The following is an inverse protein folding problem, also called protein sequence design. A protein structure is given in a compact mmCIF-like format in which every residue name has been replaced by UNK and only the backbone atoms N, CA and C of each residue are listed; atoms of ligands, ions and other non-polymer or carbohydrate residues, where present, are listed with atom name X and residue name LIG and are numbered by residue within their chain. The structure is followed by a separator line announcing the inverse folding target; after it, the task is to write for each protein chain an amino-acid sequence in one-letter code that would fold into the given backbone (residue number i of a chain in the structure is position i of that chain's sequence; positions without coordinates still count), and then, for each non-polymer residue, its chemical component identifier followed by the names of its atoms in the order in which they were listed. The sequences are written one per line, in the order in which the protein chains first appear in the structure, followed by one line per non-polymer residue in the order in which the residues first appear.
data_IF_368995279109
#
_entry.id   IF_368995279109
#
_cell.length_a   1.000
_cell.length_b   1.000
_cell.length_c   1.000
_cell.angle_alpha   90.00
_cell.angle_beta   90.00
_cell.angle_gamma   90.00
#
_symmetry.space_group_name_H-M   'P 1'
#
loop_
_entity.id
_entity.type
_entity.pdbx_description
1 polymer ?
#
# COMPACT_ATOMS: atom_id res chain seq x y z
N UNK A 1 0.53 36.68 0.46
CA UNK A 1 0.98 35.23 -0.60
C UNK A 1 0.66 35.69 -2.09
N UNK A 2 1.45 35.45 -2.87
CA UNK A 2 0.96 35.81 -4.23
C UNK A 2 0.25 34.83 -4.73
N UNK A 3 -0.74 35.10 -6.24
CA UNK A 3 -1.75 34.46 -6.69
C UNK A 3 -0.94 32.84 -7.51
N UNK A 4 0.13 33.58 -7.46
CA UNK A 4 0.93 31.80 -8.08
C UNK A 4 1.09 31.21 -6.89
N UNK A 5 1.32 31.41 -5.69
CA UNK A 5 2.15 30.35 -4.71
C UNK A 5 0.76 29.67 -4.43
N UNK A 6 -0.71 30.66 -4.10
CA UNK A 6 -1.28 29.52 -3.93
C UNK A 6 -1.89 28.24 -5.03
N UNK A 7 -1.76 28.89 -5.72
CA UNK A 7 -2.10 27.62 -6.72
C UNK A 7 -1.24 26.67 -6.66
N UNK A 8 0.09 26.70 -6.33
CA UNK A 8 1.23 25.52 -6.37
C UNK A 8 1.10 25.01 -5.07
N UNK A 9 0.24 25.67 -3.99
CA UNK A 9 -0.26 25.13 -2.27
C UNK A 9 -1.58 24.41 -3.19
N UNK A 10 -2.13 24.77 -3.65
CA UNK A 10 -3.44 24.34 -3.60
C UNK A 10 -3.43 22.34 -4.78
N UNK A 11 -2.53 22.83 -5.43
CA UNK A 11 -2.16 21.35 -6.17
C UNK A 11 -1.52 20.31 -5.27
N UNK A 12 -0.47 20.64 -4.73
CA UNK A 12 0.21 19.91 -3.42
C UNK A 12 -1.27 19.69 -2.22
N UNK A 13 -1.68 20.32 -2.31
CA UNK A 13 -2.97 19.85 -1.59
C UNK A 13 -3.96 19.13 -1.84
N UNK A 14 -4.05 18.94 -3.19
CA UNK A 14 -4.77 18.12 -3.63
C UNK A 14 -3.89 16.55 -3.61
N UNK A 15 -2.62 16.63 -4.76
CA UNK A 15 -1.82 15.86 -4.47
C UNK A 15 -2.02 14.98 -2.95
N UNK A 16 -1.72 15.73 -2.14
CA UNK A 16 -1.80 14.77 -0.56
C UNK A 16 -2.87 14.33 -0.05
N UNK A 17 -3.95 15.03 -0.52
CA UNK A 17 -5.45 14.22 -0.52
C UNK A 17 -5.40 13.04 -1.54
N UNK A 18 -5.12 12.92 -2.38
CA UNK A 18 -4.25 11.80 -3.08
C UNK A 18 -4.48 10.61 -2.94
N UNK A 19 -2.65 10.84 -2.37
CA UNK A 19 -2.09 10.02 -1.66
C UNK A 19 -2.28 9.40 -0.62
N UNK A 20 -3.40 10.49 0.40
CA UNK A 20 -3.73 10.03 1.67
C UNK A 20 -4.96 9.01 1.24
N UNK A 21 -5.80 9.45 0.23
CA UNK A 21 -6.95 8.06 -0.22
C UNK A 21 -6.20 7.18 -0.79
N UNK A 22 -5.17 6.91 -1.29
CA UNK A 22 -4.36 5.77 -1.62
C UNK A 22 -3.78 5.01 -0.59
N UNK A 23 -3.35 5.60 0.20
CA UNK A 23 -3.38 5.15 1.48
C UNK A 23 -4.13 4.11 2.19
N UNK A 24 -5.56 4.94 2.49
CA UNK A 24 -6.57 4.49 2.90
C UNK A 24 -7.01 3.55 2.14
N UNK A 25 -6.70 3.12 1.01
CA UNK A 25 -7.32 2.27 0.43
C UNK A 25 -6.57 0.88 0.70
N UNK A 26 -4.82 1.05 0.52
CA UNK A 26 -4.21 0.17 1.56
C UNK A 26 -4.48 -0.65 2.60
N UNK A 27 -4.81 0.33 3.55
CA UNK A 27 -5.46 -0.01 4.77
C UNK A 27 -6.90 -1.08 4.57
N UNK A 28 -7.56 -0.55 3.68
CA UNK A 28 -8.99 -0.74 3.75
C UNK A 28 -8.92 -2.28 3.00
N UNK A 29 -7.92 -2.96 1.63
CA UNK A 29 -7.96 -3.86 1.37
C UNK A 29 -6.88 -5.01 2.26
N UNK A 30 -6.03 -4.41 3.31
CA UNK A 30 -5.67 -5.53 4.43
C UNK A 30 -6.62 -5.51 5.53
N UNK A 31 -7.45 -4.73 6.08
CA UNK A 31 -8.57 -5.20 6.38
C UNK A 31 -9.14 -5.90 6.21
N UNK A 32 -9.84 -5.60 4.91
CA UNK A 32 -11.02 -7.07 4.06
C UNK A 32 -10.44 -8.01 3.90
N UNK A 33 -8.65 -8.11 3.91
CA UNK A 33 -8.00 -9.78 3.97
C UNK A 33 -8.24 -10.09 5.15
N UNK A 34 -8.00 -9.45 5.93
CA UNK A 34 -7.96 -10.25 7.55
C UNK A 34 -9.67 -10.65 7.72
N UNK A 35 -10.79 -9.33 7.33
CA UNK A 35 -11.71 -10.04 7.82
C UNK A 35 -12.49 -11.29 7.17
N UNK A 36 -12.08 -11.30 5.69
CA UNK A 36 -11.94 -12.53 5.11
C UNK A 36 -11.71 -13.95 5.14
N UNK A 37 -10.57 -13.62 5.69
CA UNK A 37 -9.52 -14.86 6.29
C UNK A 37 -9.93 -15.59 7.57
N UNK A 38 -10.66 -14.48 8.68
CA UNK A 38 -11.23 -15.09 9.75
C UNK A 38 -12.65 -15.14 9.59
N UNK A 39 -13.18 -15.13 8.40
CA UNK A 39 -14.68 -15.75 8.50
C UNK A 39 -14.13 -16.95 7.86
N UNK A 40 -13.32 -17.22 6.95
CA UNK A 40 -12.70 -18.30 6.30
C UNK A 40 -12.70 -19.33 7.11
N UNK A 41 -11.56 -19.10 8.22
CA UNK A 41 -11.14 -19.87 9.17
C UNK A 41 -12.38 -20.63 9.93
N UNK A 42 -13.36 -19.80 10.45
CA UNK A 42 -14.43 -20.02 11.21
C UNK A 42 -15.32 -20.67 10.48
N UNK A 43 -15.28 -20.80 9.37
CA UNK A 43 -16.45 -22.01 8.82
C UNK A 43 -15.44 -23.17 8.26
N UNK A 44 -14.10 -23.37 8.27
CA UNK A 44 -13.59 -24.12 8.26
C UNK A 44 -13.35 -25.15 9.07
N UNK A 45 -13.31 -24.62 10.40
CA UNK A 45 -13.24 -24.93 11.39
C UNK A 45 -14.82 -25.67 11.96
N UNK A 46 -16.09 -25.35 11.35
CA UNK A 46 -17.11 -25.92 11.75
C UNK A 46 -17.69 -27.36 10.30
N UNK A 47 -16.68 -27.79 10.18
CA UNK A 47 -16.90 -28.86 8.88
C UNK A 47 -16.38 -30.38 9.56
N UNK A 48 -17.47 -31.09 9.51
CA UNK A 48 -17.26 -32.54 10.19
C UNK A 48 -16.29 -33.30 9.32
N UNK A 49 -16.53 -33.44 8.52
CA UNK A 49 -15.19 -34.32 7.30
C UNK A 49 -13.93 -34.08 7.59
N UNK A 50 -13.44 -32.99 8.28
CA UNK A 50 -11.83 -32.49 8.27
C UNK A 50 -11.36 -33.29 9.02
N UNK A 51 -12.12 -34.03 10.22
CA UNK A 51 -11.33 -34.97 11.08
C UNK A 51 -10.50 -35.75 10.50
N UNK A 52 -10.96 -36.31 8.99
CA UNK A 52 -10.67 -37.65 8.29
C UNK A 52 -9.41 -36.83 7.36
N UNK A 53 -9.13 -36.07 7.24
CA UNK A 53 -8.23 -35.19 6.58
C UNK A 53 -7.83 -34.02 7.47
N UNK A 54 -7.78 -34.41 8.51
CA UNK A 54 -6.69 -33.62 9.77
C UNK A 54 -5.75 -32.90 9.36
N UNK A 55 -4.18 -33.65 8.69
CA UNK A 55 -3.47 -32.79 8.54
C UNK A 55 -3.35 -31.55 7.51
N UNK A 56 -4.09 -31.67 6.11
CA UNK A 56 -4.55 -31.81 5.37
C UNK A 56 -5.21 -30.01 5.71
N UNK A 57 -6.20 -30.21 6.11
CA UNK A 57 -7.00 -29.75 7.09
C UNK A 57 -6.11 -28.24 7.95
N UNK A 58 -5.34 -28.69 8.87
CA UNK A 58 -4.55 -27.71 9.45
C UNK A 58 -3.37 -27.01 8.39
N UNK A 59 -2.84 -27.42 7.51
CA UNK A 59 -1.65 -26.83 6.84
C UNK A 59 -2.84 -25.77 5.94
N UNK A 60 -4.06 -26.00 5.71
CA UNK A 60 -5.02 -24.83 5.36
C UNK A 60 -5.19 -23.61 6.24
N UNK A 61 -5.53 -24.05 7.24
CA UNK A 61 -5.98 -23.29 8.24
C UNK A 61 -4.52 -22.08 8.83
N UNK A 62 -3.17 -22.98 9.22
CA UNK A 62 -2.01 -22.45 9.10
C UNK A 62 -1.75 -21.36 8.09
N UNK A 63 -1.82 -21.63 6.60
CA UNK A 63 -1.46 -20.95 5.44
C UNK A 63 -2.95 -19.46 5.50
N UNK A 64 -3.84 -19.56 6.36
CA UNK A 64 -5.36 -19.00 6.14
C UNK A 64 -4.12 -17.64 7.92
N UNK A 65 -3.72 -18.28 8.53
CA UNK A 65 -3.89 -17.53 9.94
C UNK A 65 -2.11 -16.67 9.53
N UNK A 66 -1.68 -16.98 8.10
CA UNK A 66 -0.23 -16.55 7.32
C UNK A 66 -0.44 -15.15 6.96
N UNK A 67 -1.50 -15.50 6.18
CA UNK A 67 -2.08 -14.53 5.79
C UNK A 67 -2.70 -13.24 6.39
N UNK A 68 -3.35 -13.88 7.21
CA UNK A 68 -3.37 -12.52 8.47
C UNK A 68 -2.71 -12.04 9.61
N UNK A 69 -1.54 -12.40 9.65
CA UNK A 69 -0.50 -11.99 10.28
C UNK A 69 0.10 -10.91 9.35
N UNK A 70 0.42 -11.52 7.68
CA UNK A 70 1.17 -10.37 7.24
C UNK A 70 0.10 -9.17 6.85
N UNK A 71 -0.85 -9.04 6.63
CA UNK A 71 -1.76 -7.87 6.50
C UNK A 71 -2.10 -7.14 7.87
N UNK A 72 -1.88 -8.44 9.19
CA UNK A 72 -2.30 -7.31 10.73
C UNK A 72 -0.61 -6.57 10.77
N UNK A 73 0.63 -7.07 10.13
CA UNK A 73 1.47 -6.40 10.54
C UNK A 73 1.62 -5.31 9.02
N UNK A 74 0.95 -5.38 8.34
CA UNK A 74 0.90 -3.84 7.36
C UNK A 74 0.46 -2.53 8.27
N UNK A 75 -0.28 -2.63 9.00
CA UNK A 75 -0.78 -1.58 10.09
C UNK A 75 0.19 -1.66 11.51
N UNK A 76 1.44 -2.08 11.42
CA UNK A 76 2.22 -1.76 12.35
C UNK A 76 2.59 0.25 12.42
N UNK A 77 2.72 0.92 12.94
CA UNK A 77 2.75 2.06 13.16
C UNK A 77 4.74 2.97 12.33
N UNK A 78 4.72 3.78 11.61
CA UNK A 78 5.73 4.28 10.76
C UNK A 78 6.10 5.55 11.52
N UNK A 79 7.16 5.68 12.20
CA UNK A 79 7.55 6.50 12.89
C UNK A 79 8.89 7.71 12.28
N UNK A 80 9.34 6.75 11.31
CA UNK A 80 10.36 6.33 10.72
C UNK A 80 10.48 7.07 9.31
N UNK A 81 11.77 7.80 8.47
CA UNK A 81 11.23 8.14 7.08
C UNK A 81 11.62 6.19 6.16
N UNK A 82 11.42 6.31 5.53
CA UNK A 82 11.51 5.56 5.22
C UNK A 82 12.01 5.62 3.72
N UNK A 83 13.08 4.53 2.92
CA UNK A 83 13.62 4.55 2.09
C UNK A 83 13.13 4.81 0.75
N UNK A 84 13.95 5.05 0.00
CA UNK A 84 13.42 5.31 -1.53
C UNK A 84 13.01 4.15 -1.85
N UNK A 85 11.92 4.13 -2.61
CA UNK A 85 11.57 2.65 -3.33
C UNK A 85 12.55 2.77 -4.54
N UNK A 86 12.98 1.59 -5.00
CA UNK A 86 13.49 1.09 -6.52
C UNK A 86 11.88 1.55 -7.58
N UNK A 87 12.65 2.26 -8.60
CA UNK A 87 11.44 2.52 -9.66
C UNK A 87 11.57 1.00 -10.64
N UNK A 88 10.74 0.17 -10.51
CA UNK A 88 10.72 -1.01 -10.74
C UNK A 88 9.71 -0.92 -12.32
N UNK A 89 9.99 0.10 -13.31
CA UNK A 89 8.80 0.46 -14.24
C UNK A 89 8.00 0.96 -14.04
N UNK A 90 7.70 2.02 -12.85
CA UNK A 90 6.70 2.86 -12.72
C UNK A 90 6.78 3.75 -14.29
N UNK A 91 5.45 3.95 -14.78
CA UNK A 91 5.45 5.25 -15.68
C UNK A 91 5.45 6.81 -14.63
N UNK A 92 6.36 7.76 -15.53
CA UNK A 92 6.57 8.80 -14.88
C UNK A 92 5.58 9.32 -14.59
N UNK A 93 4.92 9.39 -13.27
CA UNK A 93 3.76 10.00 -12.83
C UNK A 93 3.79 10.84 -11.19
N UNK A 94 4.23 12.23 -11.59
CA UNK A 94 3.62 12.55 -10.74
C UNK A 94 2.74 12.91 -9.50
N UNK A 95 1.60 12.31 -10.10
CA UNK A 95 0.29 12.28 -9.47
C UNK A 95 0.13 11.03 -8.78
N UNK A 96 1.18 9.83 -9.24
CA UNK A 96 0.24 8.41 -8.86
C UNK A 96 2.00 7.92 -7.76
N UNK A 97 1.41 7.50 -6.19
CA UNK A 97 1.88 7.44 -5.31
C UNK A 97 3.34 6.10 -5.30
N UNK A 98 2.98 5.67 -6.30
CA UNK A 98 4.11 4.56 -6.84
C UNK A 98 5.46 5.25 -7.53
N UNK A 99 5.33 5.96 -8.14
CA UNK A 99 6.27 6.82 -8.70
C UNK A 99 6.61 7.75 -7.80
N UNK A 100 5.88 8.40 -6.82
CA UNK A 100 6.51 9.44 -6.01
C UNK A 100 6.97 8.79 -4.71
N UNK A 101 7.00 7.57 -5.03
CA UNK A 101 7.57 6.96 -3.75
C UNK A 101 8.98 6.82 -3.98
N UNK A 102 9.29 6.58 -5.49
CA UNK A 102 11.05 6.40 -6.15
C UNK A 102 11.38 7.77 -6.38
N UNK A 103 11.09 8.51 -5.60
CA UNK A 103 11.38 9.77 -6.12
C UNK A 103 12.12 10.02 -4.61
N UNK A 104 13.28 11.41 -4.28
CA UNK A 104 13.63 11.77 -3.31
C UNK A 104 13.39 13.12 -3.24
N UNK A 105 13.12 14.17 -2.28
CA UNK A 105 12.25 15.07 -1.94
C UNK A 105 13.01 16.65 -2.97
N UNK A 106 14.13 16.19 -3.55
CA UNK A 106 14.54 17.13 -4.25
C UNK A 106 14.59 17.18 -5.97
N UNK A 107 14.55 15.72 -6.06
CA UNK A 107 14.12 14.91 -7.15
C UNK A 107 12.42 15.43 -7.60
N UNK A 108 11.42 15.46 -6.99
CA UNK A 108 9.97 16.04 -6.84
C UNK A 108 9.98 17.01 -7.25
N UNK A 109 10.37 17.74 -6.69
CA UNK A 109 10.24 19.02 -6.61
C UNK A 109 10.74 20.00 -7.75
N UNK A 110 11.88 19.52 -8.35
CA UNK A 110 12.28 19.99 -9.28
C UNK A 110 11.39 19.58 -10.77
N UNK A 111 11.03 18.27 -10.51
CA UNK A 111 10.00 17.80 -11.65
C UNK A 111 8.49 18.06 -11.52
N UNK A 112 8.14 18.64 -10.37
CA UNK A 112 6.94 19.31 -10.48
C UNK A 112 6.75 20.71 -10.90
N UNK A 113 8.09 21.56 -11.09
CA UNK A 113 8.43 23.16 -11.60
C UNK A 113 8.45 22.66 -12.81
N UNK A 114 9.25 22.09 -12.83
CA UNK A 114 9.35 21.54 -14.65
C UNK A 114 8.40 21.38 -15.39
N UNK A 115 7.61 20.45 -14.67
CA UNK A 115 6.28 19.89 -15.41
C UNK A 115 5.10 20.40 -15.76
N UNK A 116 4.53 21.33 -14.39
CA UNK A 116 3.30 21.80 -14.07
C UNK A 116 3.37 23.21 -14.07
N UNK A 117 4.42 23.55 -12.80
CA UNK A 117 4.42 25.14 -12.79
C UNK A 117 5.38 26.11 -13.74
N UNK A 118 6.38 25.52 -14.77
CA UNK A 118 7.38 25.60 -15.94
C UNK A 118 8.07 26.89 -15.71
N UNK A 119 8.95 26.88 -14.43
CA UNK A 119 9.51 27.81 -13.77
C UNK A 119 10.61 27.11 -13.82
N UNK A 120 11.83 28.02 -14.25
CA UNK A 120 13.22 27.21 -14.49
C UNK A 120 14.00 27.76 -13.18
N UNK A 121 13.42 28.23 -12.19
CA UNK A 121 14.65 28.70 -10.58
C UNK A 121 14.10 27.68 -9.81
N UNK A 122 14.69 26.19 -9.81
CA UNK A 122 14.54 25.47 -8.85
C UNK A 122 15.25 25.73 -7.29
N UNK A 123 15.37 27.28 -7.23
CA UNK A 123 15.90 27.86 -6.06
C UNK A 123 14.44 28.33 -4.85
N UNK A 124 13.52 28.74 -5.63
CA UNK A 124 12.80 29.62 -5.04
C UNK A 124 11.37 28.68 -4.55
N UNK A 125 11.55 27.84 -3.90
CA UNK A 125 10.67 26.67 -2.89
C UNK A 125 10.20 27.62 -1.59
N UNK A 126 9.55 27.38 -1.24
CA UNK A 126 8.85 27.99 0.17
C UNK A 126 8.97 26.30 1.16
N UNK A 127 9.20 27.40 2.29
CA UNK A 127 9.67 25.77 3.42
C UNK A 127 8.24 25.12 3.33
N UNK A 128 6.64 25.67 2.94
CA UNK A 128 5.80 24.94 3.27
C UNK A 128 5.70 23.82 2.15
N UNK A 129 6.20 24.15 0.66
CA UNK A 129 5.73 23.54 -0.80
C UNK A 129 7.05 22.10 -0.14
N UNK A 130 7.93 22.50 0.39
CA UNK A 130 9.11 21.16 0.77
C UNK A 130 8.60 20.55 1.70
N UNK A 131 7.59 21.34 3.15
CA UNK A 131 7.09 20.09 3.30
C UNK A 131 5.77 19.34 3.11
N UNK A 132 4.81 20.18 2.62
CA UNK A 132 4.25 18.90 1.37
C UNK A 132 4.43 18.42 0.94
N UNK A 133 5.87 18.03 0.03
CA UNK A 133 6.56 17.10 -0.71
C UNK A 133 7.19 16.13 -0.17
N UNK A 134 7.80 16.43 1.38
CA UNK A 134 8.38 15.66 2.24
C UNK A 134 6.83 14.51 2.38
N UNK A 135 5.92 14.84 3.06
CA UNK A 135 4.58 14.42 3.31
C UNK A 135 4.02 13.72 2.78
N UNK A 136 3.97 13.76 1.28
CA UNK A 136 3.52 13.33 0.21
C UNK A 136 4.68 11.60 -0.12
N UNK A 137 5.82 12.52 0.10
CA UNK A 137 6.83 11.08 -0.20
C UNK A 137 6.53 10.41 0.46
N UNK A 138 6.67 10.53 1.98
CA UNK A 138 6.41 9.68 2.92
C UNK A 138 4.76 8.63 3.07
N UNK A 139 3.78 9.25 3.00
CA UNK A 139 2.86 8.59 2.72
C UNK A 139 2.76 7.61 1.26
N UNK A 140 3.30 8.29 0.13
CA UNK A 140 3.52 7.13 -0.80
C UNK A 140 4.48 5.85 -0.60
N UNK A 141 5.18 5.96 0.35
CA UNK A 141 6.28 5.14 0.78
C UNK A 141 5.70 4.08 1.63
N UNK A 142 4.79 4.62 2.49
CA UNK A 142 4.08 4.11 3.47
C UNK A 142 3.05 3.04 2.26
N UNK A 143 2.42 3.45 1.53
CA UNK A 143 0.92 3.06 0.42
C UNK A 143 2.03 2.19 0.12
N UNK A 144 3.03 2.04 -0.08
CA UNK A 144 3.52 1.26 -1.50
C UNK A 144 3.90 0.02 -0.74
N UNK A 145 4.51 0.17 1.07
CA UNK A 145 4.95 -0.89 2.25
C UNK A 145 3.22 -1.81 2.26
N UNK A 146 2.42 -1.16 2.26
CA UNK A 146 1.21 -1.93 3.15
C UNK A 146 0.55 -2.34 1.91
N UNK A 147 1.24 -1.77 0.61
CA UNK A 147 0.28 -2.66 -0.73
C UNK A 147 1.24 -3.81 -1.07
N UNK A 148 2.48 -3.96 -0.50
CA UNK A 148 3.25 -4.86 -0.94
C UNK A 148 2.76 -5.96 0.17
N UNK A 149 2.66 -5.67 1.82
CA UNK A 149 2.26 -6.73 2.43
C UNK A 149 0.56 -6.93 1.90
N UNK A 150 -0.42 -6.49 1.31
CA UNK A 150 -1.54 -7.22 0.64
C UNK A 150 -1.11 -8.38 -0.93
N UNK A 151 -0.48 -7.73 -1.42
CA UNK A 151 0.48 -8.60 -2.45
C UNK A 151 0.40 -9.70 -1.79
N UNK A 152 1.58 -9.57 -0.58
CA UNK A 152 2.13 -11.02 -0.49
C UNK A 152 0.87 -11.87 0.42
N UNK A 153 0.02 -10.75 1.28
CA UNK A 153 -0.82 -11.80 1.88
C UNK A 153 -2.12 -12.23 0.46
N UNK A 154 -2.43 -12.13 0.10
CA UNK A 154 -3.12 -12.47 -1.35
C UNK A 154 -2.63 -13.35 -2.04
N UNK A 155 -1.55 -13.43 -2.68
CA UNK A 155 -1.18 -14.88 -2.96
C UNK A 155 -0.76 -15.95 -1.95
N UNK A 156 -0.65 -15.88 -1.05
CA UNK A 156 -0.84 -16.74 0.17
C UNK A 156 -2.07 -16.87 0.47
N UNK A 157 -2.95 -16.55 0.74
CA UNK A 157 -4.59 -16.50 0.21
C UNK A 157 -5.27 -17.11 -1.06
N UNK A 158 -4.52 -16.69 -2.26
CA UNK A 158 -4.89 -17.85 -3.26
C UNK A 158 -4.30 -18.94 -3.43
N UNK A 159 -3.22 -19.28 -2.94
CA UNK A 159 -2.45 -20.35 -2.86
C UNK A 159 -3.18 -21.58 -2.24
N UNK A 160 -3.46 -20.84 -0.83
CA UNK A 160 -4.42 -21.59 -0.03
C UNK A 160 -5.70 -22.07 -0.27
N UNK A 161 -6.62 -21.51 -0.95
CA UNK A 161 -7.67 -21.22 -1.10
C UNK A 161 -7.83 -22.53 -2.25
N UNK A 162 -6.79 -22.50 -3.49
CA UNK A 162 -6.63 -23.69 -3.82
C UNK A 162 -6.74 -24.82 -3.67
N UNK A 163 -5.77 -25.00 -2.11
CA UNK A 163 -5.14 -26.17 -1.59
C UNK A 163 -6.65 -26.87 -0.85
N UNK A 164 -7.69 -25.73 -0.15
CA UNK A 164 -8.95 -26.27 0.54
C UNK A 164 -9.68 -26.49 -0.89
N UNK A 165 -9.57 -25.90 -2.20
CA UNK A 165 -10.57 -26.33 -3.30
C UNK A 165 -10.50 -27.86 -3.28
N UNK A 166 -9.30 -28.21 -3.53
CA UNK A 166 -8.68 -29.74 -3.58
C UNK A 166 -9.17 -30.65 -2.59
N UNK A 167 -8.81 -30.06 -1.37
CA UNK A 167 -9.00 -31.00 -0.17
C UNK A 167 -11.17 -31.02 -0.15
N UNK A 168 -11.70 -29.69 -0.78
CA UNK A 168 -13.10 -30.64 -0.57
C UNK A 168 -13.76 -31.67 -1.51
N UNK A 169 -12.83 -31.48 -2.65
CA UNK A 169 -12.83 -32.40 -3.85
C UNK A 169 -13.08 -33.92 -3.58
N UNK A 170 -11.62 -33.91 -2.81
CA UNK A 170 -11.38 -35.10 -2.43
C UNK A 170 -11.94 -35.75 -1.31
N UNK A 171 -12.56 -35.02 -0.14
CA UNK A 171 -13.60 -35.24 0.96
C UNK A 171 -14.55 -35.94 0.50
#
# INVERSE_FOLDING_TARGET
MSTTQNKRSELLQQILSNTNSWLHFAEAKNAALIAFNVALVTGIIGVDWLADYFACAMITIIGFISAIIVAVWSFKPVNKALPKIENNGFGENLLHFAYVASLEQDEYLQSLYARYWKEDDANNFTELERDYCEEIIEIARITMRKQKCFEIGLYINIFMLFLFSILIIYA
#
